data_IF_759163930839
#
_entry.id   IF_759163930839
#
_cell.length_a   1.000
_cell.length_b   1.000
_cell.length_c   1.000
_cell.angle_alpha   90.00
_cell.angle_beta   90.00
_cell.angle_gamma   90.00
#
_symmetry.space_group_name_H-M   'P 1'
#
loop_
_entity.id
_entity.type
_entity.pdbx_description
1 polymer ?
#
# COMPACT_ATOMS: atom_id res chain seq x y z
N UNK A 1 -4.30 -18.33 -14.79
CA UNK A 1 -4.15 -19.06 -13.43
C UNK A 1 -3.74 -18.31 -12.47
N UNK A 2 -5.01 -17.93 -11.17
CA UNK A 2 -4.83 -17.13 -10.37
C UNK A 2 -3.96 -17.64 -9.25
N UNK A 3 -3.10 -16.70 -9.03
CA UNK A 3 -1.93 -17.05 -7.87
C UNK A 3 -2.58 -17.86 -6.85
N UNK A 4 -2.27 -18.81 -5.61
CA UNK A 4 -2.67 -19.26 -4.69
C UNK A 4 -2.48 -18.49 -3.42
N UNK A 5 -3.49 -18.01 -2.71
CA UNK A 5 -3.51 -16.78 -1.64
C UNK A 5 -2.20 -17.16 -0.72
N UNK A 6 -1.88 -18.05 -0.82
CA UNK A 6 -0.73 -19.05 0.17
C UNK A 6 0.71 -18.42 -0.37
N UNK A 7 0.94 -18.44 -2.10
CA UNK A 7 1.70 -18.21 -2.72
C UNK A 7 2.23 -16.51 -2.34
N UNK A 8 1.06 -15.93 -2.49
CA UNK A 8 0.88 -14.07 -2.75
C UNK A 8 1.05 -14.12 -1.10
N UNK A 9 0.58 -14.62 -0.23
CA UNK A 9 1.31 -14.40 1.59
C UNK A 9 2.63 -14.37 1.71
N UNK A 10 3.15 -15.38 0.75
CA UNK A 10 4.41 -15.87 1.37
C UNK A 10 5.68 -15.08 0.45
N UNK A 11 4.92 -14.66 -0.62
CA UNK A 11 6.23 -13.94 -1.41
C UNK A 11 5.80 -12.06 -1.14
N UNK A 12 4.72 -11.73 -0.96
CA UNK A 12 4.43 -10.30 -0.31
C UNK A 12 5.05 -10.60 1.47
N UNK A 13 4.98 -11.39 2.35
CA UNK A 13 5.54 -11.54 3.56
C UNK A 13 4.45 -10.92 4.43
N UNK A 14 3.00 -11.07 3.99
CA UNK A 14 1.86 -10.09 4.64
C UNK A 14 1.22 -11.07 4.83
N UNK A 15 0.54 -10.94 6.52
CA UNK A 15 -0.64 -11.68 6.88
C UNK A 15 -1.74 -12.06 6.03
N UNK A 16 -2.25 -12.90 5.87
CA UNK A 16 -3.66 -12.93 5.15
C UNK A 16 -4.85 -11.60 6.09
N UNK A 17 -4.74 -11.56 7.15
CA UNK A 17 -5.66 -10.33 7.48
C UNK A 17 -5.48 -9.25 7.47
N UNK A 18 -3.59 -8.88 6.87
CA UNK A 18 -3.22 -7.66 6.48
C UNK A 18 -3.35 -7.32 5.33
N UNK A 19 -3.68 -8.87 4.70
CA UNK A 19 -4.49 -8.49 2.70
C UNK A 19 -5.68 -7.89 2.66
N UNK A 20 -6.61 -8.93 3.92
CA UNK A 20 -8.02 -8.42 3.94
C UNK A 20 -8.43 -6.98 4.67
N UNK A 21 -7.48 -6.27 5.65
CA UNK A 21 -7.26 -5.38 5.77
C UNK A 21 -7.27 -4.32 4.67
N UNK A 22 -6.36 -4.49 3.87
CA UNK A 22 -5.93 -3.50 2.74
C UNK A 22 -7.51 -3.58 1.59
N UNK A 23 -8.13 -4.90 1.39
CA UNK A 23 -9.11 -5.21 0.61
C UNK A 23 -10.50 -4.07 1.59
N UNK A 24 -10.50 -4.41 2.27
CA UNK A 24 -11.62 -3.41 3.20
C UNK A 24 -11.61 -1.79 3.15
N UNK A 25 -10.32 -1.44 2.98
CA UNK A 25 -9.62 -0.30 3.15
C UNK A 25 -10.12 0.00 1.44
N UNK A 26 -9.57 -0.85 0.67
CA UNK A 26 -10.02 -0.25 -0.53
C UNK A 26 -11.61 -0.40 -0.96
N UNK A 27 -12.40 -0.95 -0.66
CA UNK A 27 -13.58 -0.95 -0.67
C UNK A 27 -13.94 0.52 -0.39
N UNK A 28 -14.04 0.53 0.79
CA UNK A 28 -14.22 1.95 1.54
C UNK A 28 -14.13 3.17 0.79
N UNK A 29 -12.69 2.97 0.24
CA UNK A 29 -12.10 3.80 -0.59
C UNK A 29 -12.60 4.68 -2.32
N UNK A 30 -13.12 2.98 -2.29
CA UNK A 30 -13.93 2.94 -3.96
C UNK A 30 -15.25 3.48 -3.61
N UNK A 31 -16.15 3.25 -2.51
CA UNK A 31 -17.20 4.15 -2.23
C UNK A 31 -16.95 5.63 -1.89
N UNK A 32 -15.95 6.23 -1.02
CA UNK A 32 -15.64 7.72 -0.60
C UNK A 32 -15.51 8.35 -2.22
N UNK A 33 -14.83 7.37 -3.32
CA UNK A 33 -14.56 8.13 -4.73
C UNK A 33 -15.46 7.74 -5.47
N UNK A 34 -16.82 7.01 -5.46
CA UNK A 34 -17.82 7.43 -6.10
C UNK A 34 -18.86 8.40 -5.59
N UNK A 35 -18.83 8.35 -3.99
CA UNK A 35 -19.52 9.27 -3.57
C UNK A 35 -18.87 10.78 -3.99
N UNK A 36 -17.74 10.78 -3.78
CA UNK A 36 -16.91 12.61 -4.48
C UNK A 36 -17.39 12.93 -5.91
N UNK A 37 -17.25 11.90 -6.46
CA UNK A 37 -17.96 11.79 -8.04
C UNK A 37 -18.94 12.45 -8.66
N UNK A 38 -20.66 11.90 -7.60
CA UNK A 38 -21.76 11.54 -7.75
C UNK A 38 -22.02 12.89 -7.00
N UNK A 39 -22.16 13.33 -5.50
CA UNK A 39 -21.93 14.63 -5.00
C UNK A 39 -21.24 15.75 -5.39
N UNK A 40 -22.36 16.99 -6.10
CA UNK A 40 -21.71 17.98 -6.62
C UNK A 40 -20.68 18.77 -5.26
N UNK A 41 -19.76 19.36 -6.03
CA UNK A 41 -18.45 19.90 -5.66
C UNK A 41 -18.82 20.96 -4.55
N UNK A 42 -20.24 22.06 -4.56
CA UNK A 42 -20.40 22.57 -3.42
C UNK A 42 -20.93 22.39 -2.27
N UNK A 43 -21.36 20.97 -1.95
CA UNK A 43 -21.85 20.42 -0.87
C UNK A 43 -20.81 19.72 0.45
N UNK A 44 -19.58 19.17 -0.78
CA UNK A 44 -18.59 18.96 0.04
C UNK A 44 -17.25 19.46 -0.34
N UNK A 45 -16.63 20.49 0.37
CA UNK A 45 -15.45 20.37 0.10
C UNK A 45 -14.51 19.71 0.58
N UNK A 46 -14.64 18.34 0.00
CA UNK A 46 -13.48 17.01 0.35
C UNK A 46 -12.62 16.90 -0.15
N UNK A 47 -11.41 17.57 0.74
CA UNK A 47 -10.36 16.87 0.29
C UNK A 47 -9.76 16.28 0.10
N UNK A 48 -9.05 15.52 -1.20
CA UNK A 48 -8.65 14.75 -1.98
C UNK A 48 -8.06 13.91 -0.68
N UNK A 49 -7.68 14.32 0.43
CA UNK A 49 -7.12 13.95 1.29
C UNK A 49 -7.90 13.11 2.08
N UNK A 50 -8.90 13.56 2.39
CA UNK A 50 -9.81 12.90 3.59
C UNK A 50 -10.40 11.23 2.73
N UNK A 51 -10.09 11.27 1.07
CA UNK A 51 -10.90 10.16 0.43
C UNK A 51 -9.99 9.24 0.51
N UNK A 52 -8.45 9.78 0.46
CA UNK A 52 -7.80 8.73 0.73
C UNK A 52 -7.34 8.00 2.66
N UNK A 53 -7.27 9.03 3.06
CA UNK A 53 -7.50 8.49 4.47
C UNK A 53 -7.34 6.99 5.01
N UNK A 54 -8.73 6.29 4.53
CA UNK A 54 -8.89 5.02 4.84
C UNK A 54 -7.72 4.06 4.21
N UNK A 55 -7.18 4.62 3.18
CA UNK A 55 -6.12 3.66 2.55
C UNK A 55 -4.65 4.09 3.55
N UNK A 56 -4.53 5.00 3.69
CA UNK A 56 -3.43 5.54 4.20
C UNK A 56 -3.57 4.51 6.44
N UNK A 57 -4.37 4.94 6.99
CA UNK A 57 -4.90 4.03 8.17
C UNK A 57 -5.12 2.44 8.04
N UNK A 58 -4.78 2.05 6.68
CA UNK A 58 -4.35 0.41 6.42
C UNK A 58 -3.36 0.10 6.42
N UNK A 59 -2.43 1.18 5.71
CA UNK A 59 -0.99 1.10 5.58
C UNK A 59 -0.33 1.18 6.87
N UNK A 60 -1.02 2.08 7.72
CA UNK A 60 -0.38 2.59 9.12
C UNK A 60 -0.66 1.13 10.07
N UNK A 61 -1.53 0.57 10.20
CA UNK A 61 -2.10 -0.38 10.52
C UNK A 61 -1.11 -1.51 10.43
N UNK A 62 -1.28 -1.91 9.08
CA UNK A 62 -0.32 -2.91 8.49
C UNK A 62 1.43 -2.79 8.67
N UNK A 63 1.90 -1.70 8.97
CA UNK A 63 3.05 -0.99 9.34
C UNK A 63 3.00 -1.69 10.99
N UNK A 64 2.37 -1.27 12.16
CA UNK A 64 2.17 -1.55 13.07
C UNK A 64 2.12 -3.23 13.96
N UNK A 65 1.14 -4.01 12.78
CA UNK A 65 1.38 -5.37 12.98
C UNK A 65 2.60 -5.78 12.72
N UNK A 66 2.81 -5.53 11.30
CA UNK A 66 4.46 -6.12 11.11
C UNK A 66 5.81 -5.76 12.19
N UNK A 67 5.73 -4.66 12.45
CA UNK A 67 6.37 -4.02 13.83
C UNK A 67 6.42 -5.09 14.91
N UNK A 68 5.08 -5.49 15.66
CA UNK A 68 4.99 -6.03 16.50
C UNK A 68 5.37 -7.58 16.49
N UNK A 69 4.96 -8.41 15.33
CA UNK A 69 5.20 -9.74 14.91
C UNK A 69 6.79 -9.67 15.17
N UNK A 70 7.54 -8.79 14.77
CA UNK A 70 9.19 -8.80 14.24
C UNK A 70 9.72 -8.45 15.36
N UNK A 71 9.08 -7.13 16.21
CA UNK A 71 9.53 -7.42 17.83
C UNK A 71 9.42 -8.97 18.62
N UNK A 72 8.65 -9.58 18.35
CA UNK A 72 8.14 -10.77 19.08
C UNK A 72 9.50 -12.15 18.25
N UNK A 73 9.77 -12.05 16.97
CA UNK A 73 10.45 -12.76 16.00
C UNK A 73 12.08 -12.60 16.81
N UNK A 74 12.14 -11.30 16.83
CA UNK A 74 13.73 -11.03 17.57
C UNK A 74 13.39 -11.42 18.93
N UNK A 75 12.58 -11.49 19.63
CA UNK A 75 12.97 -12.15 21.18
C UNK A 75 13.46 -13.98 21.13
N UNK A 76 13.04 -14.56 20.14
CA UNK A 76 12.23 -15.65 19.52
C UNK A 76 14.26 -16.82 19.36
N UNK A 77 15.20 -15.65 18.79
CA UNK A 77 16.31 -15.78 18.53
C UNK A 77 16.86 -15.67 17.26
N UNK A 78 16.09 -15.59 16.04
CA UNK A 78 16.08 -15.85 15.09
C UNK A 78 16.53 -14.52 14.16
N UNK A 79 17.08 -13.83 14.62
CA UNK A 79 17.25 -12.14 14.58
C UNK A 79 17.70 -11.88 12.95
N UNK A 80 18.27 -12.29 12.46
CA UNK A 80 18.70 -12.13 11.00
C UNK A 80 17.54 -12.57 10.37
N UNK A 81 16.65 -13.59 9.84
CA UNK A 81 15.49 -13.74 9.24
C UNK A 81 14.23 -12.94 9.36
N UNK A 82 14.15 -12.34 10.34
CA UNK A 82 13.14 -11.88 11.22
C UNK A 82 13.54 -10.10 10.60
N UNK A 83 14.63 -9.88 10.80
CA UNK A 83 14.74 -8.38 10.32
C UNK A 83 14.78 -8.40 9.25
N UNK A 84 15.22 -8.98 7.79
CA UNK A 84 15.31 -9.31 6.40
C UNK A 84 14.26 -9.22 6.38
N UNK A 85 12.78 -10.13 6.77
CA UNK A 85 11.77 -10.22 6.03
C UNK A 85 11.06 -8.46 6.62
N UNK A 86 11.18 -7.88 8.15
CA UNK A 86 10.91 -7.32 7.93
C UNK A 86 11.30 -5.66 7.19
N UNK A 87 12.32 -5.56 6.75
CA UNK A 87 13.06 -4.69 5.83
C UNK A 87 12.02 -4.49 4.68
N UNK A 88 11.84 -6.22 4.35
CA UNK A 88 11.14 -6.28 2.89
C UNK A 88 10.08 -5.47 3.21
N UNK A 89 9.10 -6.40 3.91
CA UNK A 89 7.74 -5.42 4.41
C UNK A 89 7.82 -3.99 4.44
N UNK A 90 8.22 -3.84 5.18
CA UNK A 90 8.55 -2.04 5.08
C UNK A 90 8.76 -1.46 3.77
N UNK A 91 10.14 -2.19 3.19
CA UNK A 91 9.87 -1.42 2.04
C UNK A 91 8.94 -1.77 0.93
N UNK A 92 8.11 -2.39 0.99
CA UNK A 92 6.88 -2.55 0.11
C UNK A 92 5.53 -1.74 0.06
N UNK A 93 5.22 -1.28 1.81
CA UNK A 93 4.32 -0.64 2.65
C UNK A 93 4.76 0.69 1.93
N UNK A 94 6.19 1.23 1.99
CA UNK A 94 6.70 2.23 1.94
C UNK A 94 6.21 3.31 0.87
N UNK A 95 6.43 2.34 -0.60
CA UNK A 95 6.62 2.04 -1.60
C UNK A 95 5.22 1.97 -2.25
N UNK A 96 4.47 1.65 -1.82
CA UNK A 96 2.71 1.74 -1.80
C UNK A 96 2.65 3.10 -1.13
N UNK A 97 2.84 2.93 0.31
CA UNK A 97 2.39 4.53 0.79
C UNK A 97 3.07 6.13 -0.20
N UNK A 98 4.35 5.68 -0.72
CA UNK A 98 4.88 6.51 -1.54
C UNK A 98 3.69 6.88 -2.99
N UNK A 99 3.36 5.75 -3.63
CA UNK A 99 2.42 6.20 -4.62
C UNK A 99 1.40 6.69 -4.11
N UNK A 100 0.96 6.61 -3.33
CA UNK A 100 -0.47 6.39 -2.89
C UNK A 100 -0.53 8.07 -2.42
N UNK A 101 0.69 9.09 -2.09
CA UNK A 101 0.21 10.30 -1.91
C UNK A 101 1.16 10.67 -2.97
N UNK A 102 1.65 10.15 -3.89
CA UNK A 102 2.15 11.00 -5.56
C UNK A 102 0.60 11.07 -6.14
N UNK A 103 0.05 10.16 -5.85
CA UNK A 103 -1.48 10.29 -6.37
C UNK A 103 -2.70 11.20 -5.51
N UNK A 104 -2.65 11.09 -4.41
CA UNK A 104 -3.12 12.13 -3.67
C UNK A 104 -2.96 13.89 -4.45
N UNK A 105 -1.55 13.99 -4.49
CA UNK A 105 -0.57 14.91 -4.85
C UNK A 105 -1.52 15.40 -6.11
N UNK A 106 -1.39 14.44 -7.20
CA UNK A 106 -2.01 14.51 -8.64
C UNK A 106 -3.15 14.55 -8.36
N UNK A 107 -4.34 14.26 -7.88
CA UNK A 107 -5.62 14.15 -8.09
C UNK A 107 -6.28 15.54 -7.43
N UNK A 108 -5.46 15.79 -6.30
CA UNK A 108 -5.27 17.62 -5.80
C UNK A 108 -5.11 18.37 -6.70
N UNK A 109 -3.55 18.36 -7.40
CA UNK A 109 -2.99 19.40 -8.48
C UNK A 109 -4.37 19.23 -9.65
N UNK A 110 -4.85 18.55 -9.98
CA UNK A 110 -5.68 17.85 -11.02
C UNK A 110 -6.43 19.22 -10.86
N UNK A 111 -7.46 19.61 -10.40
CA UNK A 111 -8.00 20.52 -9.83
C UNK A 111 -7.26 22.44 -10.43
N UNK A 112 -6.00 22.25 -10.29
CA UNK A 112 -5.29 22.93 -10.63
C UNK A 112 -4.36 23.01 -11.22
N UNK A 113 -4.59 22.87 -12.27
CA UNK A 113 -3.87 22.83 -13.50
C UNK A 113 -1.92 22.65 -13.62
N UNK A 114 -1.52 21.75 -13.82
CA UNK A 114 -0.29 21.20 -13.79
C UNK A 114 0.04 20.12 -13.82
N UNK A 115 0.99 19.63 -15.22
CA UNK A 115 1.57 18.80 -15.81
C UNK A 115 2.35 17.89 -14.90
N UNK A 116 2.03 17.31 -13.60
CA UNK A 116 2.67 16.50 -13.38
C UNK A 116 3.19 14.97 -13.80
N UNK A 117 4.28 14.54 -14.43
CA UNK A 117 4.32 13.84 -15.54
C UNK A 117 3.64 12.23 -15.08
N UNK A 118 3.44 11.70 -15.68
CA UNK A 118 2.72 10.29 -15.48
C UNK A 118 3.44 9.45 -15.30
N UNK A 119 4.81 9.13 -15.61
CA UNK A 119 5.88 8.36 -15.46
C UNK A 119 6.60 8.28 -14.20
N UNK A 120 6.47 9.81 -12.91
CA UNK A 120 7.22 10.20 -11.91
C UNK A 120 6.07 9.01 -11.04
N UNK A 121 5.10 8.66 -10.92
CA UNK A 121 3.64 8.22 -10.25
C UNK A 121 3.75 6.85 -11.00
N UNK A 122 3.80 6.33 -11.70
CA UNK A 122 4.45 4.81 -12.55
C UNK A 122 5.93 4.61 -11.70
N UNK A 123 6.74 5.39 -11.62
CA UNK A 123 8.06 4.79 -11.13
C UNK A 123 8.37 4.26 -10.06
N UNK A 124 7.52 4.16 -8.54
CA UNK A 124 7.41 3.15 -7.74
C UNK A 124 6.80 2.16 -7.78
N UNK A 125 5.35 1.95 -9.26
CA UNK A 125 4.82 0.77 -8.97
C UNK A 125 5.88 -0.21 -9.75
N UNK A 126 6.81 0.51 -10.70
CA UNK A 126 7.48 -0.33 -11.51
C UNK A 126 8.74 -0.86 -11.05
N UNK A 127 8.79 -0.22 -10.00
CA UNK A 127 9.52 -0.52 -8.89
C UNK A 127 9.62 -2.13 -8.15
N UNK A 128 8.74 -1.75 -7.42
CA UNK A 128 7.26 -2.77 -6.43
C UNK A 128 7.59 -4.14 -7.43
N UNK A 129 6.87 -4.06 -8.73
CA UNK A 129 6.81 -4.51 -9.54
C UNK A 129 8.14 -5.78 -9.82
N UNK A 130 9.07 -5.02 -10.06
CA UNK A 130 10.81 -5.35 -10.36
C UNK A 130 11.03 -6.24 -9.02
N UNK A 131 10.97 -5.76 -8.06
CA UNK A 131 11.77 -6.54 -6.56
C UNK A 131 10.45 -7.72 -6.32
N UNK A 132 9.17 -7.80 -6.48
CA UNK A 132 8.24 -8.64 -6.22
C UNK A 132 8.94 -9.89 -7.50
N UNK A 133 8.86 -9.69 -9.04
CA UNK A 133 9.69 -10.72 -9.84
C UNK A 133 10.94 -10.90 -9.35
N UNK A 134 11.80 -10.37 -8.85
CA UNK A 134 13.26 -10.76 -8.05
C UNK A 134 13.01 -11.57 -7.43
N UNK A 135 12.00 -11.60 -6.25
CA UNK A 135 11.64 -12.65 -4.87
C UNK A 135 10.75 -14.04 -5.58
N UNK A 136 9.96 -13.34 -6.45
CA UNK A 136 9.83 -14.38 -7.09
C UNK A 136 9.98 -15.78 -7.65
N UNK A 137 11.07 -15.25 -8.52
CA UNK A 137 12.82 -16.27 -9.22
C UNK A 137 13.54 -16.74 -7.70
N UNK A 138 13.57 -16.37 -6.26
CA UNK A 138 14.24 -16.80 -5.07
C UNK A 138 13.51 -18.03 -4.55
N UNK A 139 12.54 -17.98 -4.86
CA UNK A 139 11.49 -18.73 -3.78
C UNK A 139 11.42 -20.10 -4.18
N UNK A 140 11.16 -20.27 -6.05
CA UNK A 140 11.63 -21.66 -6.30
C UNK A 140 12.69 -21.94 -5.55
#
# INVERSE_FOLDING_TARGET
MLFSLRELVQWLGFATFELFLHLGALLVFSVLVALHMDVDKQILKMSWWLVFSPLFAADGLSTYFTAIVSIRLYQEGEKRLAVLRLLWVLTVLSLKLVCEVLLCQKLAEQDQASDLWFGLIVSPLFILLQLLMIRACRVN
#
